data_IF_660127384332
#
_entry.id   IF_660127384332
#
_cell.length_a   1.000
_cell.length_b   1.000
_cell.length_c   1.000
_cell.angle_alpha   90.00
_cell.angle_beta   90.00
_cell.angle_gamma   90.00
#
_symmetry.space_group_name_H-M   'P 1'
#
loop_
_entity.id
_entity.type
_entity.pdbx_description
1 polymer ?
#
# COMPACT_ATOMS: atom_id res chain seq x y z
N UNK A 1 -0.15 -19.04 -13.59
CA UNK A 1 -1.19 -19.50 -11.93
C UNK A 1 -1.43 -18.00 -11.41
N UNK A 2 -2.95 -17.99 -11.96
CA UNK A 2 -3.58 -17.08 -11.34
C UNK A 2 -3.52 -16.33 -9.48
N UNK A 3 -2.71 -15.86 -9.56
CA UNK A 3 -2.03 -15.08 -8.31
C UNK A 3 -3.62 -14.13 -8.51
N UNK A 4 -4.75 -14.73 -8.00
CA UNK A 4 -5.82 -13.90 -7.65
C UNK A 4 -5.91 -12.82 -6.37
N UNK A 5 -5.11 -13.16 -5.25
CA UNK A 5 -4.45 -12.52 -4.36
C UNK A 5 -3.03 -12.50 -4.16
N UNK A 6 -2.98 -11.54 -3.32
CA UNK A 6 -1.58 -11.59 -2.89
C UNK A 6 -1.63 -10.75 -1.20
N UNK A 7 -0.90 -11.75 -0.52
CA UNK A 7 -0.92 -10.48 1.23
C UNK A 7 0.36 -10.39 1.53
N UNK A 8 0.71 -9.36 2.27
CA UNK A 8 1.65 -8.96 2.37
C UNK A 8 1.52 -7.79 3.49
N UNK A 9 2.69 -7.40 4.47
CA UNK A 9 3.14 -6.69 5.95
C UNK A 9 2.91 -5.52 4.62
N UNK A 10 2.72 -4.01 5.45
CA UNK A 10 3.09 -2.97 4.90
C UNK A 10 4.13 -2.07 6.21
N UNK A 11 4.80 -1.59 5.63
CA UNK A 11 5.42 -0.83 6.20
C UNK A 11 5.67 0.12 7.04
N UNK A 12 4.43 1.30 6.62
CA UNK A 12 3.83 2.14 6.99
C UNK A 12 2.81 2.80 6.86
N UNK A 13 2.22 3.49 7.29
CA UNK A 13 0.54 4.21 6.85
C UNK A 13 0.90 5.41 7.26
N UNK A 14 0.11 6.11 6.62
CA UNK A 14 -0.19 7.99 6.76
C UNK A 14 -1.88 7.89 6.79
N UNK A 15 -1.87 8.45 7.74
CA UNK A 15 -3.38 9.12 8.59
C UNK A 15 -3.96 9.86 7.85
N UNK A 16 -2.86 10.88 7.07
CA UNK A 16 -3.37 12.43 6.69
C UNK A 16 -4.33 12.09 5.11
N UNK A 17 -3.12 11.27 4.50
CA UNK A 17 -3.58 10.81 3.19
C UNK A 17 -4.39 9.42 2.98
N UNK A 18 -4.20 8.71 3.93
CA UNK A 18 -5.21 7.56 3.75
C UNK A 18 -3.80 5.79 2.93
N UNK A 19 -2.99 6.48 2.98
CA UNK A 19 -1.37 5.95 2.11
C UNK A 19 -1.08 4.84 2.75
N UNK A 20 -0.41 3.90 2.28
CA UNK A 20 -0.18 2.52 3.02
C UNK A 20 1.47 2.60 2.17
N UNK A 21 2.43 2.52 3.13
CA UNK A 21 3.53 2.48 2.32
C UNK A 21 3.75 1.06 2.14
N UNK A 22 4.97 0.19 1.74
CA UNK A 22 5.51 -0.71 1.02
C UNK A 22 7.05 -0.81 0.45
N UNK A 23 7.63 -0.82 1.45
CA UNK A 23 9.36 -1.08 0.84
C UNK A 23 9.28 -2.38 0.20
N UNK A 24 10.39 -2.91 -0.84
CA UNK A 24 10.75 -3.82 -1.89
C UNK A 24 11.67 -4.74 -0.60
N UNK A 25 11.76 -4.37 -0.23
CA UNK A 25 11.96 -5.77 0.90
C UNK A 25 10.86 -6.44 1.57
N UNK A 26 10.03 -5.92 2.01
CA UNK A 26 8.40 -6.65 2.36
C UNK A 26 7.80 -7.06 1.33
N UNK A 27 7.96 -6.59 -0.02
CA UNK A 27 7.30 -6.50 -1.32
C UNK A 27 8.04 -7.09 -2.31
N UNK A 28 7.93 -7.69 -3.24
CA UNK A 28 8.18 -7.00 -4.61
C UNK A 28 7.43 -6.38 -5.34
N UNK A 29 8.01 -5.62 -6.50
CA UNK A 29 6.95 -4.37 -7.29
C UNK A 29 5.93 -5.03 -7.62
N UNK A 30 6.03 -6.09 -8.73
CA UNK A 30 5.35 -6.86 -9.24
C UNK A 30 4.14 -7.44 -8.49
N UNK A 31 4.12 -7.79 -7.35
CA UNK A 31 3.34 -8.24 -6.41
C UNK A 31 2.17 -7.54 -5.86
N UNK A 32 2.84 -6.03 -5.93
CA UNK A 32 2.07 -5.10 -5.53
C UNK A 32 0.54 -4.72 -6.37
N UNK A 33 1.44 -4.78 -7.75
CA UNK A 33 0.46 -4.46 -8.73
C UNK A 33 -0.32 -5.33 -10.03
N UNK A 34 0.20 -6.57 -9.80
CA UNK A 34 -0.57 -7.83 -10.55
C UNK A 34 -1.25 -8.32 -10.15
N UNK A 35 -1.25 -8.43 -8.81
CA UNK A 35 -2.86 -9.58 -8.64
C UNK A 35 -3.83 -8.45 -8.49
N UNK A 36 -4.65 -9.32 -8.40
CA UNK A 36 -6.55 -9.08 -8.40
C UNK A 36 -6.86 -8.38 -6.79
N UNK A 37 -6.62 -9.15 -6.07
CA UNK A 37 -6.40 -8.28 -4.69
C UNK A 37 -5.39 -8.54 -3.34
N UNK A 38 -5.28 -7.63 -3.03
CA UNK A 38 -4.18 -6.99 -2.66
C UNK A 38 -4.67 -6.65 -0.90
N UNK A 39 -4.07 -7.52 -0.09
CA UNK A 39 -3.99 -7.73 1.54
C UNK A 39 -3.25 -7.13 2.16
N UNK A 40 -3.18 -6.19 3.14
CA UNK A 40 -2.13 -5.11 3.53
C UNK A 40 -2.42 -5.39 5.18
N UNK A 41 -1.45 -6.23 5.54
CA UNK A 41 -1.37 -6.04 7.19
C UNK A 41 -0.45 -4.84 7.99
N UNK A 42 -0.99 -4.17 9.11
CA UNK A 42 -0.05 -3.17 9.22
C UNK A 42 -0.52 -3.13 11.12
N UNK A 43 0.36 -2.97 11.81
CA UNK A 43 0.07 -2.87 13.07
C UNK A 43 -0.16 -1.04 13.62
N UNK A 44 -0.79 -0.98 14.44
CA UNK A 44 -1.03 0.69 14.71
C UNK A 44 0.01 1.29 15.43
N UNK A 45 1.29 0.72 15.61
CA UNK A 45 2.43 1.86 15.89
C UNK A 45 3.15 2.11 14.77
N UNK A 46 2.88 1.47 13.56
CA UNK A 46 3.25 1.65 12.40
C UNK A 46 2.07 2.88 11.46
N UNK A 47 1.85 3.16 12.76
CA UNK A 47 0.91 4.58 11.58
C UNK A 47 1.28 5.73 12.35
N UNK A 48 1.96 6.38 11.00
CA UNK A 48 2.03 7.86 11.36
C UNK A 48 1.44 8.53 10.89
N UNK A 49 1.44 10.06 11.65
CA UNK A 49 0.19 11.33 11.16
C UNK A 49 0.70 11.58 9.73
N UNK A 50 1.48 12.25 9.64
CA UNK A 50 2.00 12.95 8.20
C UNK A 50 2.49 12.09 7.49
N UNK A 51 2.90 12.69 6.28
CA UNK A 51 3.55 12.16 5.12
C UNK A 51 4.70 11.86 4.85
N UNK A 52 5.57 13.13 5.72
CA UNK A 52 7.20 12.97 5.36
C UNK A 52 7.81 12.29 6.84
N UNK A 53 6.70 11.78 7.60
CA UNK A 53 7.19 10.91 8.11
C UNK A 53 7.31 9.34 7.76
N UNK A 54 6.29 9.06 6.97
CA UNK A 54 6.65 8.31 6.19
C UNK A 54 8.22 8.47 5.29
N UNK A 55 8.31 9.34 4.75
CA UNK A 55 9.18 9.44 3.60
C UNK A 55 10.63 9.47 4.56
N UNK A 56 10.33 9.90 5.77
CA UNK A 56 11.61 9.85 6.32
C UNK A 56 12.06 8.76 7.01
N UNK A 57 11.35 7.66 7.33
CA UNK A 57 11.46 5.75 7.36
C UNK A 57 11.84 5.57 6.02
N UNK A 58 11.39 5.54 5.12
CA UNK A 58 11.81 5.11 3.58
C UNK A 58 12.77 5.60 3.61
N UNK A 59 13.48 6.58 3.12
CA UNK A 59 14.84 7.04 3.13
C UNK A 59 15.89 6.12 3.96
N UNK A 60 15.59 5.55 5.22
CA UNK A 60 16.57 5.17 5.85
C UNK A 60 16.60 3.73 5.51
N UNK A 61 15.30 2.69 4.86
CA UNK A 61 15.44 1.90 5.08
C UNK A 61 16.33 1.06 4.18
N UNK A 62 17.09 1.55 3.18
CA UNK A 62 18.00 1.30 2.28
C UNK A 62 17.48 0.61 0.85
N UNK A 63 15.93 0.69 0.56
CA UNK A 63 15.21 -0.33 -0.08
C UNK A 63 15.25 0.15 -1.51
N UNK A 64 15.39 -0.88 -2.36
CA UNK A 64 15.79 -0.04 -4.25
C UNK A 64 14.47 0.55 -4.40
N UNK A 65 13.38 0.26 -3.90
CA UNK A 65 12.07 1.32 -4.17
C UNK A 65 11.12 1.10 -3.02
N UNK A 66 10.30 2.41 -2.60
CA UNK A 66 9.35 2.51 -1.79
C UNK A 66 8.20 2.63 -2.16
N UNK A 67 6.83 2.01 -2.28
CA UNK A 67 5.77 2.24 -2.53
C UNK A 67 5.04 3.01 -1.80
N UNK A 68 4.32 4.53 -2.44
CA UNK A 68 3.08 4.82 -1.46
C UNK A 68 1.43 4.30 -2.60
N UNK A 69 0.98 3.75 -1.67
CA UNK A 69 -0.16 3.64 -2.28
C UNK A 69 -1.20 4.30 -1.76
N UNK A 70 -1.86 5.36 -1.95
CA UNK A 70 -2.32 6.45 -1.22
C UNK A 70 -4.11 5.98 -1.84
N UNK A 71 -5.03 5.97 -0.82
CA UNK A 71 -6.33 5.40 -0.44
C UNK A 71 -7.11 5.63 -2.03
N UNK A 72 -8.56 5.18 -2.02
CA UNK A 72 -8.78 4.88 -3.26
C UNK A 72 -9.29 6.68 -3.69
N UNK A 73 -8.63 7.11 -4.28
CA UNK A 73 -8.95 8.69 -4.70
C UNK A 73 -10.24 8.36 -5.54
N UNK A 74 -11.41 9.70 -4.79
CA UNK A 74 -12.53 10.31 -5.53
C UNK A 74 -12.24 10.74 -6.84
N UNK A 75 -11.25 9.69 -7.66
CA UNK A 75 -10.92 10.06 -9.29
C UNK A 75 -12.04 9.49 -10.20
N UNK A 76 -12.57 8.31 -9.49
CA UNK A 76 -13.83 7.75 -10.27
C UNK A 76 -14.59 9.00 -11.20
N UNK A 77 -14.66 10.04 -11.17
CA UNK A 77 -15.39 10.63 -11.24
C UNK A 77 -15.19 12.18 -11.75
N UNK A 78 -14.02 12.12 -12.48
CA UNK A 78 -13.10 13.09 -13.56
C UNK A 78 -13.36 13.16 -15.02
N UNK A 79 -13.40 11.65 -15.35
CA UNK A 79 -13.56 11.31 -16.69
C UNK A 79 -14.22 10.27 -17.54
N UNK A 80 -15.42 9.44 -16.56
CA UNK A 80 -16.21 8.58 -17.35
C UNK A 80 -15.17 7.57 -18.58
N UNK A 81 -13.93 6.74 -18.38
CA UNK A 81 -13.53 6.29 -18.87
C UNK A 81 -12.48 5.19 -17.92
N UNK A 82 -12.61 4.77 -16.74
CA UNK A 82 -11.76 3.57 -16.47
C UNK A 82 -11.00 2.50 -17.20
N UNK A 83 -10.23 3.12 -17.84
CA UNK A 83 -9.17 2.00 -18.39
C UNK A 83 -8.90 0.47 -17.28
N UNK A 84 -9.75 -0.24 -17.85
CA UNK A 84 -9.83 -1.82 -17.28
C UNK A 84 -8.56 -2.27 -17.59
N UNK A 85 -6.92 -1.97 -16.93
CA UNK A 85 -5.86 -2.89 -17.15
C UNK A 85 -4.88 -2.62 -16.65
N UNK A 86 -4.84 -0.85 -16.01
CA UNK A 86 -2.86 -0.78 -15.98
C UNK A 86 -2.22 0.04 -14.21
N UNK A 87 -3.44 -0.10 -13.77
CA UNK A 87 -3.75 1.07 -11.94
C UNK A 87 -3.25 0.27 -10.88
N UNK A 88 -3.41 -0.73 -10.66
CA UNK A 88 -3.57 -1.57 -9.47
C UNK A 88 -4.25 -2.78 -9.11
N UNK A 89 -3.86 -3.16 -8.05
CA UNK A 89 -5.50 -4.08 -7.66
C UNK A 89 -7.00 -4.26 -8.07
N UNK A 90 -7.58 -4.68 -8.37
CA UNK A 90 -8.75 -4.17 -8.08
C UNK A 90 -9.40 -4.46 -6.79
N UNK A 91 -8.99 -4.68 -5.90
CA UNK A 91 -9.51 -4.57 -4.85
C UNK A 91 -8.22 -4.64 -3.94
N UNK A 92 -8.23 -3.43 -2.75
CA UNK A 92 -7.16 -3.32 -1.58
C UNK A 92 -7.90 -3.73 -0.53
N UNK A 93 -7.68 -4.28 0.48
CA UNK A 93 -7.72 -4.84 1.77
C UNK A 93 -6.63 -4.18 2.56
N UNK A 94 -6.76 -3.53 3.51
CA UNK A 94 -6.19 -2.96 4.85
C UNK A 94 -6.94 -3.78 6.03
N UNK A 95 -6.05 -4.43 6.66
CA UNK A 95 -5.65 -5.14 8.30
C UNK A 95 -5.01 -4.10 9.15
N UNK A 96 -5.93 -3.56 10.34
CA UNK A 96 -5.42 -3.08 11.09
C UNK A 96 -4.81 -3.64 11.82
N UNK A 97 -3.69 -3.90 12.70
CA UNK A 97 -4.28 -5.41 13.90
C UNK A 97 -3.00 -4.58 15.01
N UNK A 98 -3.66 -5.17 16.84
CA UNK A 98 -2.53 -4.97 17.69
C UNK A 98 -1.52 -5.95 17.67
N UNK A 99 -0.67 -5.72 18.35
CA UNK A 99 0.62 -6.49 18.69
C UNK A 99 0.23 -6.54 20.28
N UNK A 100 -0.05 -8.11 20.21
CA UNK A 100 0.06 -8.09 22.19
C UNK A 100 1.23 -8.34 22.87
N UNK A 101 2.27 -7.57 22.27
CA UNK A 101 3.25 -7.48 23.34
C UNK A 101 3.63 -6.38 24.31
#
# INVERSE_FOLDING_TARGET
MDDTAFYTRATIAVAETGSIGVDSHVAATHKLYLCDHLYLGITEHNIVRYLHDALRIAGNTGARAFHLITGPSRTADVEQTIQIGAHGPKQLTIMIYRDDS
#
